data_IF_197130707874
#
_entry.id   IF_197130707874
#
_cell.length_a   1.000
_cell.length_b   1.000
_cell.length_c   1.000
_cell.angle_alpha   90.00
_cell.angle_beta   90.00
_cell.angle_gamma   90.00
#
_symmetry.space_group_name_H-M   'P 1'
#
loop_
_entity.id
_entity.type
_entity.pdbx_description
1 polymer ?
#
# COMPACT_ATOMS: atom_id res chain seq x y z
N UNK A 1 -22.32 -9.71 21.74
CA UNK A 1 -23.47 -9.24 21.22
C UNK A 1 -22.80 -7.73 20.57
N UNK A 2 -23.03 -7.11 19.44
CA UNK A 2 -23.43 -6.25 18.72
C UNK A 2 -24.50 -5.58 19.00
N UNK A 3 -24.87 -4.34 19.62
CA UNK A 3 -25.57 -3.75 20.16
C UNK A 3 -26.63 -3.27 18.32
N UNK A 4 -27.76 -3.63 18.43
CA UNK A 4 -28.71 -3.47 17.12
C UNK A 4 -28.52 -1.81 16.75
N UNK A 5 -28.46 -1.11 17.97
CA UNK A 5 -28.07 0.27 17.75
C UNK A 5 -27.01 0.42 17.43
N UNK A 6 -25.75 -0.06 16.92
CA UNK A 6 -24.72 0.17 16.27
C UNK A 6 -24.50 0.15 14.69
N UNK A 7 -25.60 -1.16 14.31
CA UNK A 7 -25.35 -0.49 13.18
C UNK A 7 -26.25 0.41 12.30
N UNK A 8 -27.18 0.75 12.71
CA UNK A 8 -27.68 2.02 11.99
C UNK A 8 -26.73 3.51 11.91
N UNK A 9 -26.45 3.31 13.28
CA UNK A 9 -24.95 4.49 13.29
C UNK A 9 -23.70 4.50 12.37
N UNK A 10 -23.53 3.01 12.16
CA UNK A 10 -22.43 2.63 10.95
C UNK A 10 -22.80 3.10 9.83
N UNK A 11 -24.35 2.86 9.57
CA UNK A 11 -24.93 3.18 8.02
C UNK A 11 -25.24 4.76 8.49
N UNK A 12 -25.36 5.45 9.07
CA UNK A 12 -25.67 7.16 9.64
C UNK A 12 -24.24 7.29 8.87
N UNK A 13 -23.13 6.69 9.50
CA UNK A 13 -21.52 7.42 9.27
C UNK A 13 -21.50 7.26 7.62
N UNK A 14 -21.36 5.80 7.18
CA UNK A 14 -21.45 5.67 5.61
C UNK A 14 -22.61 7.24 4.74
N UNK A 15 -22.93 7.67 5.20
CA UNK A 15 -23.86 8.69 4.53
C UNK A 15 -21.90 10.00 4.27
N UNK A 16 -21.80 9.78 5.05
CA UNK A 16 -20.09 10.60 4.85
C UNK A 16 -19.68 10.65 3.36
N UNK A 17 -19.25 9.10 2.98
CA UNK A 17 -18.86 8.67 1.73
C UNK A 17 -19.49 9.74 0.59
N UNK A 18 -20.38 10.12 0.75
CA UNK A 18 -20.66 11.14 -0.53
C UNK A 18 -19.80 12.15 -0.73
N UNK A 19 -19.19 12.57 -0.06
CA UNK A 19 -18.13 13.33 -0.01
C UNK A 19 -17.52 13.38 -1.58
N UNK A 20 -17.28 11.46 -1.64
CA UNK A 20 -16.21 10.94 -2.48
C UNK A 20 -16.62 11.24 -3.76
N UNK A 21 -18.05 11.53 -3.93
CA UNK A 21 -18.34 11.73 -5.14
C UNK A 21 -17.65 13.39 -5.76
N UNK A 22 -17.00 14.21 -5.17
CA UNK A 22 -15.57 15.13 -5.41
C UNK A 22 -15.12 14.54 -5.95
N UNK A 23 -14.58 13.59 -6.15
CA UNK A 23 -13.35 13.05 -6.88
C UNK A 23 -14.31 13.19 -8.14
N UNK A 24 -15.38 12.31 -8.39
CA UNK A 24 -15.78 12.35 -9.81
C UNK A 24 -15.97 13.57 -10.90
N UNK A 25 -16.11 14.49 -10.08
CA UNK A 25 -16.89 16.23 -9.97
C UNK A 25 -15.34 16.92 -10.67
N UNK A 26 -13.96 16.69 -9.83
CA UNK A 26 -13.13 17.16 -9.89
C UNK A 26 -12.49 16.35 -11.01
N UNK A 27 -11.59 16.81 -12.13
CA UNK A 27 -10.89 16.21 -13.05
C UNK A 27 -9.58 16.18 -12.15
N UNK A 28 -8.97 16.66 -11.76
CA UNK A 28 -7.72 16.72 -11.26
C UNK A 28 -7.79 15.70 -9.77
N UNK A 29 -8.89 15.37 -8.90
CA UNK A 29 -8.84 14.75 -8.09
C UNK A 29 -8.68 13.25 -8.72
N UNK A 30 -9.49 13.19 -9.83
CA UNK A 30 -9.87 12.15 -11.10
C UNK A 30 -8.56 11.04 -10.78
N UNK A 31 -7.78 11.95 -11.47
CA UNK A 31 -6.71 11.58 -12.83
C UNK A 31 -5.78 11.18 -11.45
N UNK A 32 -5.34 11.51 -10.19
CA UNK A 32 -4.55 11.04 -9.12
C UNK A 32 -5.13 9.84 -8.96
N UNK A 33 -6.66 9.72 -8.62
CA UNK A 33 -6.92 8.69 -7.81
C UNK A 33 -6.81 7.35 -9.14
N UNK A 34 -7.02 7.35 -10.10
CA UNK A 34 -6.83 6.85 -11.29
C UNK A 34 -5.01 6.46 -11.63
N UNK A 35 -4.26 6.76 -11.62
CA UNK A 35 -2.53 6.69 -11.34
C UNK A 35 -2.32 6.33 -10.05
N UNK A 36 -3.44 6.56 -8.70
CA UNK A 36 -2.92 5.54 -8.13
C UNK A 36 -3.11 4.23 -8.08
N UNK A 37 -4.65 3.68 -8.34
CA UNK A 37 -5.10 2.78 -8.22
C UNK A 37 -4.48 1.89 -9.47
N UNK A 38 -4.34 2.27 -10.49
CA UNK A 38 -3.37 1.71 -12.09
C UNK A 38 -2.14 1.26 -11.14
N UNK A 39 -1.14 1.97 -10.34
CA UNK A 39 -0.08 1.69 -9.76
C UNK A 39 0.02 0.29 -8.93
N UNK A 40 -1.45 -0.23 -7.76
CA UNK A 40 -1.72 -0.87 -7.10
C UNK A 40 -1.28 -2.22 -7.33
N UNK A 41 -1.71 -3.00 -8.59
CA UNK A 41 -1.48 -4.39 -9.76
C UNK A 41 -0.46 -4.75 -9.42
N UNK A 42 1.03 -3.55 -9.73
CA UNK A 42 2.01 -3.99 -9.60
C UNK A 42 3.00 -3.88 -8.54
N UNK A 43 1.96 -3.66 -7.42
CA UNK A 43 2.40 -3.77 -5.89
C UNK A 43 2.13 -4.83 -4.98
N UNK A 44 1.85 -5.78 -5.67
CA UNK A 44 0.06 -6.98 -5.11
C UNK A 44 1.21 -8.00 -4.46
N UNK A 45 1.99 -7.68 -4.86
CA UNK A 45 3.52 -8.94 -4.63
C UNK A 45 3.86 -8.35 -3.12
N UNK A 46 4.02 -6.98 -3.20
CA UNK A 46 4.70 -6.40 -1.69
C UNK A 46 4.04 -6.77 -0.79
N UNK A 47 2.26 -6.32 -1.17
CA UNK A 47 1.23 -6.46 0.13
C UNK A 47 1.29 -7.97 0.64
N UNK A 48 1.10 -8.76 -0.70
CA UNK A 48 1.03 -10.34 -0.14
C UNK A 48 2.29 -10.54 0.97
N UNK A 49 3.28 -10.52 0.44
CA UNK A 49 4.32 -10.25 1.56
C UNK A 49 4.55 -9.73 2.73
N UNK A 50 4.10 -8.58 2.61
CA UNK A 50 3.90 -7.98 3.88
C UNK A 50 2.31 -8.37 4.54
N UNK A 51 1.42 -8.81 4.25
CA UNK A 51 0.36 -9.29 4.56
C UNK A 51 0.90 -10.78 5.32
N UNK A 52 1.22 -11.94 4.68
CA UNK A 52 1.69 -12.84 5.30
C UNK A 52 2.72 -12.93 6.51
N UNK A 53 3.68 -12.16 6.31
CA UNK A 53 5.01 -10.94 7.38
C UNK A 53 3.86 -10.93 8.57
N UNK A 54 2.71 -10.28 8.48
CA UNK A 54 2.43 -9.60 9.80
C UNK A 54 1.56 -10.95 10.25
N UNK A 55 0.74 -11.72 9.47
CA UNK A 55 0.65 -13.08 9.58
C UNK A 55 1.32 -13.98 10.53
N UNK A 56 2.39 -14.35 10.18
CA UNK A 56 3.95 -15.18 10.81
C UNK A 56 4.00 -14.37 12.43
N UNK A 57 4.10 -13.28 11.91
CA UNK A 57 4.71 -12.33 13.25
C UNK A 57 3.47 -12.26 14.43
N UNK A 58 2.04 -12.23 13.46
CA UNK A 58 0.83 -12.41 14.76
C UNK A 58 0.47 -13.88 15.34
N UNK A 59 0.81 -14.31 14.83
CA UNK A 59 1.13 -15.89 15.16
C UNK A 59 2.30 -16.65 16.40
N UNK A 60 3.08 -15.23 16.33
CA UNK A 60 4.01 -15.43 16.96
C UNK A 60 4.55 -15.04 18.12
N UNK A 61 3.44 -13.63 17.99
CA UNK A 61 3.32 -12.48 19.16
C UNK A 61 2.28 -13.30 20.20
N UNK A 62 1.28 -13.74 19.60
CA UNK A 62 0.56 -14.61 20.29
C UNK A 62 0.68 -15.52 21.26
N UNK A 63 1.67 -16.38 20.78
CA UNK A 63 2.16 -17.59 21.15
C UNK A 63 2.92 -17.35 22.09
N UNK A 64 3.78 -16.56 21.80
CA UNK A 64 5.18 -15.77 22.84
C UNK A 64 4.60 -15.11 24.51
N UNK A 65 3.82 -13.86 23.80
CA UNK A 65 3.36 -13.17 24.61
C UNK A 65 1.84 -12.86 24.89
N UNK A 66 1.03 -14.10 24.81
CA UNK A 66 -0.17 -13.52 24.85
C UNK A 66 -0.81 -13.93 26.04
N UNK A 67 -0.15 -15.01 26.90
CA UNK A 67 -0.86 -15.26 28.38
C UNK A 67 -0.38 -13.82 29.13
N UNK A 68 0.37 -13.26 28.90
CA UNK A 68 1.08 -12.37 30.14
C UNK A 68 1.01 -11.31 29.54
N UNK A 69 0.31 -10.81 28.20
CA UNK A 69 -0.52 -9.56 27.74
C UNK A 69 -1.26 -9.66 27.10
N UNK A 70 -2.88 -10.18 27.47
CA UNK A 70 -3.59 -10.04 26.59
C UNK A 70 -4.13 -9.52 26.08
N UNK A 71 -3.83 -7.97 26.47
CA UNK A 71 -4.67 -6.84 26.00
C UNK A 71 -3.99 -6.68 24.60
N UNK A 72 -2.43 -7.19 24.44
CA UNK A 72 -2.18 -6.68 23.03
C UNK A 72 -2.20 -7.97 22.03
N UNK A 73 -1.53 -8.91 22.69
CA UNK A 73 -1.74 -10.48 21.86
C UNK A 73 -2.56 -11.31 22.66
N UNK A 74 -3.46 -11.31 23.40
CA UNK A 74 -4.56 -12.40 23.62
C UNK A 74 -5.18 -12.82 22.63
N UNK A 75 -4.95 -12.92 21.30
CA UNK A 75 -5.44 -13.31 19.80
C UNK A 75 -4.73 -12.47 18.86
N UNK A 76 -5.07 -13.40 17.53
CA UNK A 76 -4.07 -13.05 16.53
C UNK A 76 -4.47 -11.70 15.88
N UNK A 77 -5.79 -11.21 16.06
CA UNK A 77 -6.33 -9.70 15.82
C UNK A 77 -6.06 -8.35 16.42
N UNK A 78 -5.73 -9.02 17.86
CA UNK A 78 -4.92 -7.77 18.72
C UNK A 78 -3.54 -7.68 18.37
N UNK A 79 -2.54 -9.30 18.32
CA UNK A 79 -1.36 -9.11 17.96
C UNK A 79 -1.65 -8.52 16.76
N UNK A 80 -1.88 -8.62 15.84
CA UNK A 80 -2.20 -7.93 14.18
C UNK A 80 -1.77 -6.38 14.36
N UNK A 81 -2.71 -5.69 15.25
CA UNK A 81 -3.25 -4.66 15.56
C UNK A 81 -1.46 -3.81 16.50
N UNK A 82 -1.66 -4.65 17.47
CA UNK A 82 -0.14 -4.01 18.28
C UNK A 82 1.21 -4.09 17.19
N UNK A 83 0.99 -5.55 16.37
CA UNK A 83 2.46 -5.43 15.17
C UNK A 83 1.80 -4.07 14.43
N UNK A 84 0.75 -3.63 14.09
CA UNK A 84 0.62 -2.86 13.20
C UNK A 84 1.18 -1.03 13.77
N UNK A 85 0.89 -1.06 15.02
CA UNK A 85 1.26 0.12 15.81
C UNK A 85 2.39 0.03 15.49
N UNK A 86 3.62 -1.08 16.28
CA UNK A 86 5.09 -1.17 16.54
C UNK A 86 5.45 -0.84 15.03
N UNK A 87 5.17 -1.49 13.93
CA UNK A 87 5.24 -1.02 12.58
C UNK A 87 5.18 0.51 12.56
N UNK A 88 4.36 1.14 12.62
CA UNK A 88 4.02 2.85 12.67
C UNK A 88 5.02 3.39 13.40
N UNK A 89 5.84 2.82 14.29
CA UNK A 89 6.58 3.29 15.33
C UNK A 89 6.06 3.78 16.30
N UNK A 90 4.67 4.31 16.43
CA UNK A 90 3.97 4.77 17.15
C UNK A 90 3.79 4.13 18.56
N UNK A 91 4.57 4.69 19.49
CA UNK A 91 5.11 4.49 20.86
C UNK A 91 5.26 3.07 21.24
N UNK A 92 6.25 2.40 20.17
CA UNK A 92 6.51 1.43 19.74
C UNK A 92 7.21 0.96 21.27
N UNK A 93 8.26 1.71 21.33
CA UNK A 93 9.03 0.98 22.66
C UNK A 93 9.10 1.14 24.32
N UNK A 94 7.88 2.17 24.17
CA UNK A 94 7.93 2.73 25.42
C UNK A 94 6.50 2.18 26.00
N UNK A 95 5.79 1.79 25.11
CA UNK A 95 3.85 1.29 25.44
C UNK A 95 3.78 0.01 25.34
N UNK A 96 4.33 -0.79 24.08
CA UNK A 96 4.62 -2.16 24.60
C UNK A 96 5.94 -2.71 24.66
N UNK A 97 6.85 -2.56 23.96
CA UNK A 97 8.01 -3.58 24.24
C UNK A 97 9.08 -3.42 24.90
N UNK A 98 9.16 -2.01 25.85
CA UNK A 98 9.69 -1.74 26.93
C UNK A 98 9.02 -3.01 28.12
N UNK A 99 7.66 -2.50 28.58
CA UNK A 99 6.74 -3.49 29.07
C UNK A 99 6.67 -4.80 29.18
N UNK A 100 7.12 -5.45 28.01
CA UNK A 100 6.75 -6.71 27.89
C UNK A 100 8.67 -7.36 27.93
N UNK A 101 9.22 -6.36 27.83
CA UNK A 101 10.74 -6.99 28.24
C UNK A 101 10.64 -7.16 29.76
N UNK A 102 10.16 -6.04 30.82
CA UNK A 102 10.40 -6.67 32.18
C UNK A 102 9.60 -7.55 32.40
N UNK A 103 8.86 -8.83 31.48
CA UNK A 103 8.41 -10.30 32.06
C UNK A 103 9.51 -11.26 31.15
N UNK A 104 9.48 -10.60 29.70
CA UNK A 104 10.43 -11.58 28.72
C UNK A 104 11.83 -10.38 28.41
N UNK A 105 12.65 -10.49 28.82
CA UNK A 105 14.13 -9.40 28.74
C UNK A 105 14.66 -10.01 27.29
N UNK A 106 14.28 -11.07 26.87
CA UNK A 106 14.76 -11.13 25.69
C UNK A 106 13.96 -10.88 24.01
N UNK A 107 12.97 -10.67 24.45
CA UNK A 107 11.77 -9.79 23.48
C UNK A 107 11.93 -9.11 22.46
N UNK A 108 12.88 -8.25 22.68
CA UNK A 108 13.43 -7.56 21.49
C UNK A 108 13.91 -8.42 20.43
N UNK A 109 14.25 -9.31 21.07
CA UNK A 109 14.94 -9.92 19.40
C UNK A 109 13.82 -10.82 18.54
N UNK A 110 12.88 -10.43 19.03
CA UNK A 110 11.17 -10.38 18.33
C UNK A 110 10.88 -9.06 17.60
N UNK A 111 10.75 -8.50 18.16
CA UNK A 111 10.22 -7.21 17.67
C UNK A 111 11.26 -6.00 16.87
N UNK A 112 12.57 -5.87 16.97
CA UNK A 112 13.52 -4.85 16.44
C UNK A 112 13.94 -5.99 15.17
N UNK A 113 14.32 -7.18 14.78
CA UNK A 113 13.51 -8.22 13.26
C UNK A 113 12.38 -7.20 12.53
N UNK A 114 11.51 -7.26 13.41
CA UNK A 114 9.95 -7.58 13.04
C UNK A 114 10.22 -5.98 12.53
N UNK A 115 10.79 -5.07 13.31
CA UNK A 115 10.53 -3.43 12.93
C UNK A 115 11.22 -3.42 11.64
N UNK A 116 12.92 -3.59 11.73
CA UNK A 116 13.43 -4.09 10.51
C UNK A 116 13.09 -4.42 9.16
N UNK A 117 12.63 -5.30 8.89
CA UNK A 117 11.82 -6.10 7.88
C UNK A 117 11.04 -5.47 7.46
N UNK A 118 9.88 -5.22 8.12
CA UNK A 118 8.66 -4.13 7.73
C UNK A 118 8.93 -2.89 7.54
N UNK A 119 9.82 -2.10 7.77
CA UNK A 119 10.48 -0.91 7.50
C UNK A 119 11.20 -1.11 6.35
N UNK A 120 12.17 -2.33 6.12
CA UNK A 120 12.37 -2.01 4.66
C UNK A 120 11.26 -2.47 3.67
N UNK A 121 10.56 -3.14 4.19
CA UNK A 121 9.64 -3.75 2.93
C UNK A 121 8.34 -2.14 2.32
N UNK A 122 8.24 -1.35 3.53
CA UNK A 122 7.79 -0.28 3.00
C UNK A 122 8.60 0.93 2.45
N UNK A 123 9.85 0.63 2.99
CA UNK A 123 10.85 1.87 2.12
C UNK A 123 10.37 0.88 0.54
N UNK A 124 10.70 -0.18 0.28
CA UNK A 124 10.52 -0.80 -1.11
C UNK A 124 9.44 -0.83 -1.97
N UNK A 125 8.21 -0.60 -0.68
CA UNK A 125 7.34 -0.20 -1.44
C UNK A 125 7.03 0.97 -2.20
N UNK A 126 7.60 2.26 -1.44
CA UNK A 126 7.65 3.32 -1.76
C UNK A 126 8.95 3.54 -3.12
N UNK A 127 10.15 2.66 -3.04
CA UNK A 127 11.00 3.04 -4.44
C UNK A 127 10.29 2.28 -5.41
N UNK A 128 9.58 1.37 -5.23
CA UNK A 128 9.07 0.71 -6.36
C UNK A 128 7.71 1.52 -7.08
N UNK A 129 6.56 2.35 -6.29
CA UNK A 129 6.07 3.23 -6.35
C UNK A 129 6.60 4.55 -7.72
N UNK A 130 7.79 4.79 -6.74
CA UNK A 130 8.41 6.43 -7.79
C UNK A 130 9.02 5.44 -8.99
N UNK A 131 9.63 3.94 -8.64
CA UNK A 131 10.47 3.59 -10.36
C UNK A 131 8.93 3.35 -11.10
N UNK A 132 8.17 2.80 -10.83
CA UNK A 132 6.98 2.81 -12.08
C UNK A 132 6.61 3.60 -12.49
N UNK A 133 6.07 4.70 -11.65
CA UNK A 133 5.70 6.26 -12.11
C UNK A 133 6.80 6.90 -13.06
N UNK A 134 7.79 6.64 -13.04
CA UNK A 134 9.40 7.32 -13.94
C UNK A 134 9.35 6.05 -14.93
N UNK A 135 8.89 5.01 -15.15
CA UNK A 135 8.45 4.04 -16.17
C UNK A 135 7.69 4.36 -16.95
N UNK A 136 6.51 4.83 -16.55
CA UNK A 136 5.45 4.72 -17.33
C UNK A 136 5.44 6.46 -17.87
N UNK A 137 6.16 7.05 -17.04
CA UNK A 137 6.43 8.47 -17.59
C UNK A 137 7.09 8.69 -19.33
N UNK A 138 8.09 7.87 -19.02
CA UNK A 138 9.33 7.43 -19.84
C UNK A 138 8.51 6.80 -21.39
N UNK A 139 7.92 5.54 -20.92
CA UNK A 139 6.97 4.93 -21.99
C UNK A 139 6.03 6.10 -22.72
N UNK A 140 5.61 6.97 -22.23
CA UNK A 140 4.12 8.03 -23.03
C UNK A 140 5.07 8.36 -23.54
N UNK A 141 6.51 9.41 -23.09
CA UNK A 141 7.27 10.52 -23.80
C UNK A 141 7.86 9.19 -25.31
N UNK A 142 7.95 8.13 -24.71
CA UNK A 142 8.88 7.73 -26.34
C UNK A 142 8.21 7.07 -26.56
N UNK A 143 6.68 6.59 -26.50
CA UNK A 143 5.26 6.26 -27.85
C UNK A 143 4.92 7.72 -28.40
N UNK A 144 5.09 8.81 -27.52
CA UNK A 144 4.53 10.07 -28.32
C UNK A 144 5.62 10.18 -29.57
N UNK A 145 6.82 10.07 -29.13
CA UNK A 145 7.85 10.45 -29.94
C UNK A 145 7.61 9.50 -31.05
N UNK A 146 7.82 8.55 -31.13
CA UNK A 146 7.44 6.64 -31.97
C UNK A 146 6.14 7.48 -33.29
N UNK A 147 5.33 7.89 -32.49
CA UNK A 147 3.87 8.15 -33.03
C UNK A 147 4.36 9.58 -34.39
N UNK A 148 4.41 10.63 -33.37
CA UNK A 148 5.22 11.32 -34.32
C UNK A 148 6.34 11.36 -35.70
N UNK A 149 7.43 10.49 -35.57
CA UNK A 149 8.09 9.75 -36.28
C UNK A 149 6.78 8.73 -37.16
N UNK A 150 6.13 8.15 -36.97
CA UNK A 150 5.45 7.36 -38.09
C UNK A 150 4.90 8.12 -38.87
N UNK A 151 3.92 9.12 -37.96
CA UNK A 151 3.20 10.17 -38.67
C UNK A 151 3.76 10.96 -39.84
N UNK A 152 5.18 11.70 -39.77
CA UNK A 152 5.88 12.13 -40.78
C UNK A 152 6.69 10.87 -41.78
N UNK A 153 6.88 9.55 -41.17
CA UNK A 153 7.06 8.55 -42.46
C UNK A 153 5.82 8.80 -42.96
N UNK A 154 4.63 8.57 -42.51
CA UNK A 154 3.54 8.34 -43.27
C UNK A 154 3.39 9.59 -44.21
N UNK A 155 3.67 10.96 -44.27
CA UNK A 155 2.87 11.60 -44.70
C UNK A 155 4.14 11.88 -46.14
N UNK A 156 5.70 11.39 -45.85
CA UNK A 156 6.83 11.17 -46.86
C UNK A 156 6.15 9.98 -47.71
N UNK A 157 5.55 8.90 -47.57
CA UNK A 157 5.23 8.23 -48.26
C UNK A 157 4.42 8.29 -48.87
N UNK A 158 3.01 9.32 -48.80
CA UNK A 158 2.36 9.31 -49.37
C UNK A 158 2.60 10.16 -50.39
N UNK A 159 3.50 11.18 -49.55
CA UNK A 159 4.10 12.16 -51.15
C UNK A 159 5.11 11.63 -52.01
N UNK A 160 5.52 10.74 -52.10
CA UNK A 160 5.55 9.77 -53.12
C UNK A 160 5.61 9.29 -53.92
N UNK A 161 4.31 8.47 -53.13
CA UNK A 161 3.21 7.69 -54.01
C UNK A 161 2.05 8.98 -54.89
N UNK A 162 2.37 9.73 -54.37
CA UNK A 162 1.37 10.55 -55.37
C UNK A 162 2.05 11.29 -56.44
N UNK A 163 3.47 11.27 -56.65
CA UNK A 163 4.89 11.31 -57.63
C UNK A 163 4.87 10.35 -58.39
N UNK A 164 4.38 9.31 -58.02
CA UNK A 164 4.59 8.10 -59.21
C UNK A 164 3.48 8.54 -60.21
N UNK A 165 3.92 7.87 -61.71
CA UNK A 165 3.08 8.25 -62.39
C UNK A 165 2.12 6.85 -62.45
N UNK A 166 0.84 6.54 -63.01
CA UNK A 166 0.03 5.92 -62.89
C UNK A 166 0.61 5.15 -64.25
#
# INVERSE_FOLDING_TARGET
>A
MIPESGGLAVLRALRILRILRVISVAPSLRRVVEGFVTALPGMGSVFLLMALIFYIGSVMATSLFGSAFPIWFGNLGLSAYSLFQIMTLESWSMGIVRPVMEVYPYAWMFFVPFIMVTTFAVVNLLVGLIVNSMQDAHAQESNAATDSYRDEVLQRLDAIESRLPK
#
